data_IF_660027189674
#
_entry.id   IF_660027189674
#
_cell.length_a   1.000
_cell.length_b   1.000
_cell.length_c   1.000
_cell.angle_alpha   90.00
_cell.angle_beta   90.00
_cell.angle_gamma   90.00
#
_symmetry.space_group_name_H-M   'P 1'
#
loop_
_entity.id
_entity.type
_entity.pdbx_description
1 polymer ?
#
# COMPACT_ATOMS: atom_id res chain seq x y z
N UNK A 1 -7.58 12.41 -7.35
CA UNK A 1 -8.70 11.43 -6.54
C UNK A 1 -8.15 10.89 -5.25
N UNK A 2 -7.18 10.67 -5.48
CA UNK A 2 -6.00 11.04 -3.85
C UNK A 2 -5.56 12.44 -3.77
N UNK A 3 -5.78 13.06 -2.29
CA UNK A 3 -5.41 13.89 -1.81
C UNK A 3 -3.61 14.12 -1.79
N UNK A 4 -3.37 12.31 -1.16
CA UNK A 4 -1.42 12.53 -0.68
C UNK A 4 -1.41 11.15 -1.77
N UNK A 5 -0.48 10.90 -2.28
CA UNK A 5 -0.31 9.61 -2.91
C UNK A 5 0.77 9.09 -1.91
N UNK A 6 0.57 7.68 -1.83
CA UNK A 6 1.71 6.71 -1.02
C UNK A 6 2.70 5.92 -1.68
N UNK A 7 3.59 6.61 -2.47
CA UNK A 7 4.13 5.39 -4.07
C UNK A 7 4.82 4.98 -2.81
N UNK A 8 5.35 4.91 -1.58
CA UNK A 8 6.38 3.85 -1.45
C UNK A 8 5.22 2.48 -0.99
N UNK A 9 4.03 2.50 -1.52
CA UNK A 9 3.47 1.24 -1.45
C UNK A 9 3.36 0.57 -2.47
N UNK A 10 3.41 1.41 -4.04
CA UNK A 10 3.68 0.61 -5.30
C UNK A 10 5.52 0.20 -6.04
N UNK A 11 5.82 0.59 -4.78
CA UNK A 11 7.70 0.51 -4.81
C UNK A 11 8.18 -0.99 -4.43
N UNK A 12 7.51 -1.04 -3.21
CA UNK A 12 7.91 -2.52 -2.13
C UNK A 12 6.60 -3.40 -2.77
N UNK A 13 5.34 -3.36 -3.04
CA UNK A 13 4.65 -3.89 -3.93
C UNK A 13 5.48 -4.98 -4.89
N UNK A 14 5.61 -3.51 -5.99
CA UNK A 14 7.11 -4.63 -7.08
C UNK A 14 8.07 -5.02 -6.64
N UNK A 15 9.03 -4.51 -5.80
CA UNK A 15 9.90 -5.35 -5.21
C UNK A 15 9.40 -6.34 -4.75
N UNK A 16 8.76 -6.61 -3.93
CA UNK A 16 8.00 -7.89 -2.89
C UNK A 16 7.73 -9.37 -4.56
N UNK A 17 6.98 -8.62 -5.12
CA UNK A 17 6.38 -9.31 -6.33
C UNK A 17 7.55 -9.65 -7.32
N UNK A 18 8.53 -8.83 -7.83
CA UNK A 18 9.48 -9.13 -9.07
C UNK A 18 10.17 -10.60 -8.06
N UNK A 19 10.49 -10.91 -6.59
CA UNK A 19 11.31 -11.98 -6.60
C UNK A 19 10.37 -13.06 -7.29
N UNK A 20 8.89 -13.04 -6.87
CA UNK A 20 8.21 -13.73 -7.07
C UNK A 20 7.31 -14.13 -8.42
N UNK A 21 7.19 -13.40 -9.43
CA UNK A 21 6.78 -13.31 -10.41
C UNK A 21 7.71 -12.42 -12.03
N UNK A 22 9.16 -11.77 -11.37
CA UNK A 22 10.14 -11.47 -12.15
C UNK A 22 9.53 -10.09 -12.83
N UNK A 23 9.97 -10.11 -14.35
CA UNK A 23 9.76 -8.68 -14.93
C UNK A 23 7.81 -8.72 -15.08
N UNK A 24 7.41 -9.79 -14.71
CA UNK A 24 5.59 -9.78 -15.28
C UNK A 24 5.08 -8.47 -14.01
N UNK A 25 5.95 -7.90 -12.85
CA UNK A 25 5.54 -6.90 -12.33
C UNK A 25 5.40 -5.29 -12.96
N UNK A 26 5.99 -5.55 -14.05
CA UNK A 26 5.95 -4.25 -14.52
C UNK A 26 4.34 -4.12 -15.17
N UNK A 27 3.52 -5.03 -15.31
CA UNK A 27 2.03 -5.01 -15.68
C UNK A 27 1.11 -4.46 -14.44
N UNK A 28 2.05 -4.44 -12.84
CA UNK A 28 1.38 -4.51 -11.79
C UNK A 28 1.02 -3.06 -11.65
N UNK A 29 0.22 -1.92 -11.94
CA UNK A 29 0.08 -0.65 -11.73
C UNK A 29 -1.27 -0.62 -10.45
N UNK A 30 -0.15 -0.84 -9.55
CA UNK A 30 -0.55 -0.65 -7.76
C UNK A 30 -0.58 0.54 -7.80
N UNK A 31 -1.53 1.14 -6.90
CA UNK A 31 -1.41 2.40 -6.46
C UNK A 31 -2.12 2.63 -5.00
N UNK A 32 -1.79 3.80 -3.90
CA UNK A 32 -1.90 3.48 -2.46
C UNK A 32 -1.58 5.28 -2.72
N UNK A 33 -3.49 5.70 -1.68
CA UNK A 33 -3.16 7.02 -1.44
C UNK A 33 -4.40 7.53 -0.27
N UNK A 34 -4.02 8.68 0.12
CA UNK A 34 -5.49 9.20 1.15
C UNK A 34 -6.28 10.05 0.65
N UNK A 35 -7.64 9.69 0.42
CA UNK A 35 -8.50 10.94 -0.18
C UNK A 35 -9.80 11.09 0.93
N UNK A 36 -10.02 11.83 0.94
CA UNK A 36 -11.25 12.46 2.41
C UNK A 36 -11.00 11.92 3.83
N UNK A 37 -9.84 11.74 3.63
CA UNK A 37 -9.14 11.30 5.27
C UNK A 37 -9.12 9.39 5.24
N UNK A 38 -9.42 8.85 4.03
CA UNK A 38 -9.70 7.64 4.12
C UNK A 38 -8.20 7.19 3.13
N UNK A 39 -7.87 5.98 3.60
CA UNK A 39 -6.50 4.88 3.10
C UNK A 39 -7.29 4.53 1.95
N UNK A 40 -7.02 4.50 0.63
CA UNK A 40 -7.12 3.89 -0.27
C UNK A 40 -6.14 3.17 -0.83
N UNK A 41 -6.28 1.64 -1.67
CA UNK A 41 -5.17 0.83 -2.01
C UNK A 41 -5.87 0.04 -2.89
N UNK A 42 -5.35 0.46 -4.42
CA UNK A 42 -6.03 0.01 -5.04
C UNK A 42 -5.23 -1.77 -5.79
N UNK A 43 -5.33 -2.70 -5.84
CA UNK A 43 -3.80 -3.97 -5.94
C UNK A 43 -4.36 -4.35 -7.49
N UNK A 44 -4.00 -5.54 -7.81
CA UNK A 44 -3.76 -6.20 -8.95
C UNK A 44 -5.33 -7.40 -8.87
N UNK A 45 -6.02 -8.02 -10.13
CA UNK A 45 -6.93 -8.94 -9.42
C UNK A 45 -6.45 -9.92 -9.22
N UNK A 46 -5.26 -10.48 -9.16
CA UNK A 46 -5.17 -11.96 -9.02
C UNK A 46 -5.06 -11.86 -6.99
N UNK A 47 -5.27 -13.05 -6.34
CA UNK A 47 -5.34 -13.59 -5.60
C UNK A 47 -4.13 -13.55 -5.08
N UNK A 48 -2.67 -13.99 -5.39
CA UNK A 48 -1.27 -13.97 -5.17
C UNK A 48 -1.24 -12.23 -4.69
N UNK A 49 -1.24 -11.46 -5.75
CA UNK A 49 -1.19 -9.90 -5.70
C UNK A 49 -2.30 -9.83 -4.40
N UNK A 50 -3.17 -10.03 -4.21
CA UNK A 50 -4.06 -9.61 -3.25
C UNK A 50 -3.56 -10.11 -1.69
N UNK A 51 -2.89 -11.05 -2.13
CA UNK A 51 -2.03 -11.64 -0.59
C UNK A 51 -0.26 -10.64 -0.33
N UNK A 52 0.30 -10.61 -1.34
CA UNK A 52 0.86 -9.58 -1.44
C UNK A 52 1.22 -8.18 -1.13
N UNK A 53 -0.02 -7.96 -1.20
CA UNK A 53 -0.63 -6.31 -1.06
C UNK A 53 -0.87 -6.07 0.68
N UNK A 54 -1.19 -7.42 0.85
CA UNK A 54 -2.44 -7.56 2.33
C UNK A 54 -1.19 -7.92 3.17
N UNK A 55 0.25 -8.25 3.18
CA UNK A 55 0.76 -8.59 3.85
C UNK A 55 2.07 -6.98 3.80
N UNK A 56 1.85 -6.09 3.26
CA UNK A 56 2.19 -4.66 3.47
C UNK A 56 0.91 -3.94 4.22
N UNK A 57 -0.03 -4.45 3.98
CA UNK A 57 -1.30 -3.70 4.47
C UNK A 57 -1.72 -3.76 6.10
N UNK A 58 -1.31 -5.32 6.04
CA UNK A 58 -1.88 -5.65 7.78
C UNK A 58 -1.08 -4.80 8.46
N UNK A 59 0.89 -4.79 7.91
CA UNK A 59 1.68 -4.25 8.54
C UNK A 59 1.64 -2.66 9.08
N UNK A 60 1.32 -1.83 8.16
CA UNK A 60 1.00 -0.98 8.33
C UNK A 60 -0.23 -0.04 9.26
N UNK A 61 -1.12 -0.97 9.00
CA UNK A 61 -2.61 -1.01 9.64
C UNK A 61 -2.40 -1.82 11.19
N UNK A 62 -1.33 -2.40 11.66
CA UNK A 62 -0.87 -3.03 12.98
C UNK A 62 -0.18 -1.64 14.12
N UNK A 63 -1.51 -0.98 14.30
CA UNK A 63 -0.47 0.11 15.48
C UNK A 63 0.37 -0.15 16.42
N UNK A 64 0.62 -2.04 16.69
CA UNK A 64 1.91 -2.11 17.46
C UNK A 64 3.29 -2.21 16.60
N UNK A 65 3.17 -2.01 15.04
CA UNK A 65 4.55 -1.89 14.40
C UNK A 65 5.26 -0.94 14.62
N UNK A 66 6.91 -0.82 14.73
CA UNK A 66 7.81 -0.29 15.31
C UNK A 66 8.44 0.13 13.72
N UNK A 67 9.43 1.01 13.43
CA UNK A 67 9.32 2.34 14.51
C UNK A 67 7.98 3.62 14.43
N UNK A 68 7.17 3.06 12.73
CA UNK A 68 6.01 4.07 12.55
C UNK A 68 5.35 3.41 11.80
N UNK A 69 4.03 3.78 11.68
CA UNK A 69 2.70 3.03 10.43
C UNK A 69 1.77 3.92 10.54
N UNK A 70 0.91 3.69 9.23
CA UNK A 70 -0.22 4.11 8.85
C UNK A 70 -1.61 4.47 10.01
N UNK A 71 -1.44 3.41 11.15
CA UNK A 71 -3.08 3.22 11.64
C UNK A 71 -2.22 4.64 13.15
N UNK A 72 -0.87 4.70 13.08
CA UNK A 72 -0.80 6.08 14.02
C UNK A 72 -1.25 7.84 13.23
N UNK A 73 -1.13 7.12 12.14
CA UNK A 73 -1.08 8.64 11.07
C UNK A 73 -3.26 9.18 10.72
N UNK A 74 -3.81 8.29 11.65
CA UNK A 74 -5.23 8.53 10.86
C UNK A 74 -6.04 9.39 11.61
N UNK A 75 -5.30 10.11 12.56
CA UNK A 75 -6.55 11.30 13.34
C UNK A 75 -5.70 12.58 12.79
N UNK A 76 -4.93 12.56 11.58
CA UNK A 76 -3.89 13.50 10.59
C UNK A 76 -4.71 13.27 9.23
N UNK A 77 -5.17 12.33 8.64
CA UNK A 77 -5.31 12.30 7.74
C UNK A 77 -6.03 13.26 6.66
N UNK A 78 -6.40 14.48 7.52
CA UNK A 78 -7.59 15.37 6.86
C UNK A 78 -6.68 16.61 6.48
N UNK A 79 -5.31 16.89 7.77
CA UNK A 79 -4.43 17.52 7.70
C UNK A 79 -3.82 18.07 6.32
N UNK A 80 -3.99 19.20 5.77
CA UNK A 80 -3.42 19.37 4.49
C UNK A 80 -1.51 19.90 4.41
#
# INVERSE_FOLDING_TARGET
>A
LLDKEIEGFGEIFRMISYQEIKTSTIQSRCLAGVANGTYIFCLPGSSGACQTGWSIIKEQLDSRNRPCNLAQLIARLTET
#
